data_IF_703662417412
#
_entry.id   IF_703662417412
#
_cell.length_a   1.000
_cell.length_b   1.000
_cell.length_c   1.000
_cell.angle_alpha   90.00
_cell.angle_beta   90.00
_cell.angle_gamma   90.00
#
_symmetry.space_group_name_H-M   'P 1'
#
loop_
_entity.id
_entity.type
_entity.pdbx_description
1 polymer ?
#
# COMPACT_ATOMS: atom_id res chain seq x y z
N UNK A 1 -23.22 4.89 -10.23
CA UNK A 1 -22.89 6.27 -8.70
C UNK A 1 -23.65 7.07 -9.52
N UNK A 2 -24.07 8.02 -8.71
CA UNK A 2 -24.48 9.17 -8.94
C UNK A 2 -23.27 10.17 -7.55
N UNK A 3 -23.30 11.39 -8.01
CA UNK A 3 -22.33 11.67 -7.25
C UNK A 3 -23.16 13.41 -8.08
N UNK A 4 -23.30 14.63 -6.03
CA UNK A 4 -23.81 15.60 -6.55
C UNK A 4 -23.24 16.36 -5.97
N UNK A 5 -22.44 17.09 -6.06
CA UNK A 5 -21.54 18.26 -5.03
C UNK A 5 -22.25 20.23 -4.96
N UNK A 6 -22.34 20.50 -3.79
CA UNK A 6 -22.40 21.72 -3.47
C UNK A 6 -21.72 22.24 -3.73
N UNK A 7 -21.51 23.65 -4.24
CA UNK A 7 -20.77 24.61 -3.89
C UNK A 7 -20.72 25.68 -4.12
N UNK A 8 -19.86 27.11 -3.85
CA UNK A 8 -19.82 28.04 -4.05
C UNK A 8 -19.10 28.22 -5.22
N UNK A 9 -18.36 27.56 -6.27
CA UNK A 9 -17.70 27.10 -7.03
C UNK A 9 -17.58 25.81 -7.90
N UNK A 10 -18.55 25.67 -9.06
CA UNK A 10 -18.67 25.02 -9.73
C UNK A 10 -17.61 24.73 -10.57
N UNK A 11 -17.11 25.86 -11.19
CA UNK A 11 -15.99 25.39 -12.19
C UNK A 11 -14.72 24.70 -11.29
N UNK A 12 -14.63 24.61 -10.26
CA UNK A 12 -13.43 24.01 -9.28
C UNK A 12 -13.66 22.26 -9.70
N UNK A 13 -14.83 21.93 -9.97
CA UNK A 13 -15.07 20.83 -10.18
C UNK A 13 -14.85 20.43 -11.93
N UNK A 14 -14.55 20.95 -12.30
CA UNK A 14 -13.89 20.52 -13.71
C UNK A 14 -12.80 19.22 -13.86
N UNK A 15 -11.92 18.74 -12.92
CA UNK A 15 -11.37 17.66 -12.92
C UNK A 15 -12.21 16.61 -13.23
N UNK A 16 -13.73 16.19 -12.76
CA UNK A 16 -14.49 15.54 -11.88
C UNK A 16 -14.71 14.80 -13.42
N UNK A 17 -14.53 15.42 -14.44
CA UNK A 17 -14.84 15.01 -16.30
C UNK A 17 -13.60 14.83 -16.80
N UNK A 18 -12.48 14.51 -16.34
CA UNK A 18 -11.25 14.58 -17.20
C UNK A 18 -10.99 13.03 -16.97
N UNK A 19 -10.10 12.38 -17.88
CA UNK A 19 -9.08 11.45 -17.08
C UNK A 19 -10.24 10.05 -16.93
N UNK A 20 -9.88 9.08 -15.71
CA UNK A 20 -10.70 7.82 -15.20
C UNK A 20 -12.31 8.62 -15.09
N UNK A 21 -12.28 9.32 -14.37
CA UNK A 21 -13.85 9.68 -14.01
C UNK A 21 -14.40 10.40 -15.02
N UNK A 22 -13.76 10.86 -16.36
CA UNK A 22 -14.58 11.55 -17.24
C UNK A 22 -14.95 9.98 -18.62
N UNK A 23 -14.08 9.17 -18.12
CA UNK A 23 -14.27 8.16 -18.99
C UNK A 23 -15.86 7.08 -18.30
N UNK A 24 -15.28 7.25 -16.81
CA UNK A 24 -16.91 6.53 -16.10
C UNK A 24 -17.74 7.15 -16.77
N UNK A 25 -18.14 8.63 -16.83
CA UNK A 25 -19.22 9.33 -17.01
C UNK A 25 -19.35 8.86 -18.18
N UNK A 26 -18.51 9.01 -19.96
CA UNK A 26 -18.63 8.17 -21.20
C UNK A 26 -19.81 6.83 -20.80
N UNK A 27 -19.15 5.59 -19.75
CA UNK A 27 -19.78 4.72 -19.58
C UNK A 27 -21.05 4.45 -19.25
N UNK A 28 -21.56 5.50 -18.79
CA UNK A 28 -22.86 6.03 -17.44
C UNK A 28 -22.40 5.08 -16.24
N UNK A 29 -21.16 4.72 -15.76
CA UNK A 29 -21.16 4.17 -14.75
C UNK A 29 -21.44 5.51 -13.23
N UNK A 30 -20.50 6.50 -13.83
CA UNK A 30 -20.84 7.36 -12.98
C UNK A 30 -21.68 8.74 -13.20
N UNK A 31 -22.43 9.48 -12.58
CA UNK A 31 -23.10 10.87 -12.84
C UNK A 31 -22.90 11.76 -11.98
N UNK A 32 -22.29 12.83 -12.69
CA UNK A 32 -21.91 14.21 -11.57
C UNK A 32 -22.86 15.32 -12.11
N UNK A 33 -23.76 15.81 -11.05
CA UNK A 33 -24.22 17.15 -11.19
C UNK A 33 -23.24 17.48 -10.36
N UNK A 34 -23.09 19.05 -10.47
CA UNK A 34 -22.55 20.50 -9.92
C UNK A 34 -24.03 21.19 -9.65
N UNK A 35 -23.91 22.03 -8.39
CA UNK A 35 -24.95 22.55 -7.99
C UNK A 35 -24.29 23.67 -7.37
N UNK A 36 -24.85 24.74 -7.79
CA UNK A 36 -24.16 26.05 -7.31
C UNK A 36 -25.51 26.53 -6.20
N UNK A 37 -24.14 26.66 -4.74
CA UNK A 37 -25.20 27.21 -3.85
C UNK A 37 -25.80 28.30 -3.76
N UNK A 38 -25.21 29.04 -4.52
CA UNK A 38 -25.94 30.86 -4.73
C UNK A 38 -27.00 30.88 -5.09
N UNK A 39 -27.48 29.63 -5.80
CA UNK A 39 -28.93 29.60 -6.23
C UNK A 39 -29.99 29.66 -5.43
N UNK A 40 -29.40 28.87 -4.28
CA UNK A 40 -30.43 28.69 -2.87
C UNK A 40 -30.13 30.51 -2.37
N UNK A 41 -29.40 31.17 -2.62
CA UNK A 41 -29.20 32.44 -1.81
C UNK A 41 -29.85 33.40 -1.72
N UNK A 42 -30.06 34.43 -0.49
CA UNK A 42 -31.28 35.29 -1.09
C UNK A 42 -31.10 36.68 -0.97
N UNK A 43 -31.74 37.54 -1.01
CA UNK A 43 -31.70 39.10 -1.67
C UNK A 43 -31.05 39.46 -3.07
N UNK A 44 -30.74 40.44 -3.42
CA UNK A 44 -29.92 40.43 -4.65
C UNK A 44 -28.91 40.03 -5.29
N UNK A 45 -28.30 40.07 -3.86
CA UNK A 45 -26.60 39.41 -3.96
C UNK A 45 -26.58 38.06 -3.87
N UNK A 46 -27.55 36.94 -3.71
CA UNK A 46 -26.97 35.77 -3.85
C UNK A 46 -26.20 35.66 -2.41
N UNK A 47 -26.36 36.22 -1.23
CA UNK A 47 -25.48 36.01 -0.17
C UNK A 47 -25.65 34.76 0.69
N UNK A 48 -24.86 34.12 0.86
CA UNK A 48 -24.41 32.66 0.94
C UNK A 48 -24.16 31.95 2.66
N UNK A 49 -24.04 33.24 3.11
CA UNK A 49 -22.48 33.49 4.12
C UNK A 49 -22.98 34.70 5.16
N UNK A 50 -22.67 34.61 6.69
CA UNK A 50 -23.27 35.79 7.70
C UNK A 50 -21.92 36.02 8.41
N UNK A 51 -21.74 36.31 9.38
CA UNK A 51 -20.98 36.47 11.04
C UNK A 51 -21.38 35.69 11.25
N UNK A 52 -20.23 35.00 12.24
CA UNK A 52 -20.53 33.84 13.57
C UNK A 52 -21.18 34.32 14.66
N UNK A 53 -22.14 33.71 15.28
CA UNK A 53 -22.74 34.20 16.35
C UNK A 53 -21.31 34.21 17.42
N UNK A 54 -21.73 34.99 18.52
CA UNK A 54 -20.47 35.00 19.74
C UNK A 54 -19.58 35.59 18.91
N UNK A 55 -19.59 36.49 18.34
CA UNK A 55 -18.30 36.96 17.48
C UNK A 55 -17.33 36.35 16.97
N UNK A 56 -15.98 37.27 16.35
CA UNK A 56 -14.83 36.69 15.78
C UNK A 56 -14.81 37.29 14.35
N UNK A 57 -13.53 37.08 13.98
CA UNK A 57 -13.34 37.38 12.39
C UNK A 57 -13.83 35.93 11.37
N UNK A 58 -13.82 36.39 10.31
CA UNK A 58 -14.93 35.31 9.31
C UNK A 58 -16.33 35.40 9.16
N UNK A 59 -16.78 34.20 8.49
CA UNK A 59 -18.21 34.29 7.77
C UNK A 59 -18.08 33.10 8.07
N UNK A 60 -19.39 32.36 8.29
CA UNK A 60 -20.32 30.93 8.47
C UNK A 60 -21.56 30.78 7.31
N UNK A 61 -21.32 29.84 6.47
CA UNK A 61 -22.48 30.08 6.10
C UNK A 61 -23.85 29.45 6.38
N UNK A 62 -24.78 29.99 5.74
CA UNK A 62 -25.84 30.02 6.58
C UNK A 62 -26.84 28.78 6.35
N UNK A 63 -27.38 28.36 7.22
CA UNK A 63 -27.95 27.23 7.37
C UNK A 63 -29.99 27.63 6.55
N UNK A 64 -30.83 28.21 6.43
CA UNK A 64 -31.35 28.67 5.51
C UNK A 64 -31.52 28.12 3.69
N UNK A 65 -30.16 28.58 3.22
CA UNK A 65 -29.46 28.46 2.03
C UNK A 65 -29.44 26.67 1.78
N UNK A 66 -28.47 26.42 2.92
CA UNK A 66 -28.20 25.36 2.73
C UNK A 66 -29.17 23.65 3.04
N UNK A 67 -30.11 23.87 4.00
CA UNK A 67 -31.00 23.33 3.87
C UNK A 67 -31.96 23.01 2.58
N UNK A 68 -32.44 24.26 1.96
CA UNK A 68 -33.30 24.33 0.83
C UNK A 68 -32.32 23.63 -0.07
N UNK A 69 -30.98 23.75 -0.43
CA UNK A 69 -30.31 22.95 -1.08
C UNK A 69 -30.11 21.49 -1.05
N UNK A 70 -29.62 20.93 0.17
CA UNK A 70 -29.94 19.65 0.41
C UNK A 70 -31.22 19.44 0.34
N UNK A 71 -32.65 19.55 0.26
CA UNK A 71 -33.58 19.42 0.16
C UNK A 71 -34.22 18.94 -1.44
N UNK A 72 -33.90 19.84 -2.17
CA UNK A 72 -33.58 20.20 -3.65
C UNK A 72 -33.34 18.75 -3.78
N UNK A 73 -31.51 18.61 -3.73
CA UNK A 73 -30.98 17.55 -3.95
C UNK A 73 -31.58 16.27 -3.85
N UNK A 74 -31.86 16.07 -2.48
CA UNK A 74 -32.28 15.09 -1.86
C UNK A 74 -33.77 14.36 -2.93
N UNK A 75 -34.21 15.26 -2.95
CA UNK A 75 -36.08 15.19 -3.59
C UNK A 75 -34.90 15.25 -5.11
N UNK A 76 -34.11 14.99 -6.11
CA UNK A 76 -34.12 15.16 -7.47
C UNK A 76 -34.44 16.20 -7.66
N UNK A 77 -35.16 17.59 -7.36
CA UNK A 77 -35.47 18.33 -8.28
C UNK A 77 -34.87 19.73 -8.64
N UNK A 78 -33.33 19.73 -7.87
CA UNK A 78 -32.74 20.90 -8.31
C UNK A 78 -31.97 21.13 -9.33
N UNK A 79 -32.15 22.36 -10.08
CA UNK A 79 -31.35 22.34 -11.31
C UNK A 79 -30.17 22.11 -11.32
N UNK A 80 -29.71 21.60 -12.10
CA UNK A 80 -28.15 20.76 -11.90
C UNK A 80 -26.99 21.14 -13.25
N UNK A 81 -26.00 21.74 -13.13
CA UNK A 81 -25.30 21.32 -14.60
C UNK A 81 -24.55 19.91 -13.89
N UNK A 82 -25.03 18.92 -15.49
CA UNK A 82 -24.54 17.62 -15.21
C UNK A 82 -23.28 17.99 -16.26
N UNK A 83 -22.49 17.00 -15.48
CA UNK A 83 -20.69 17.00 -16.12
C UNK A 83 -20.74 16.25 -17.11
N UNK A 84 -20.73 16.04 -18.30
CA UNK A 84 -20.56 15.82 -19.17
C UNK A 84 -18.40 15.19 -19.93
N UNK A 85 -17.89 14.05 -19.83
CA UNK A 85 -16.96 14.01 -20.70
C UNK A 85 -16.18 15.41 -21.23
N UNK A 86 -14.89 15.46 -20.57
CA UNK A 86 -14.33 16.72 -21.38
C UNK A 86 -13.66 16.65 -22.42
N UNK A 87 -13.61 15.33 -22.70
CA UNK A 87 -12.70 14.66 -24.34
C UNK A 87 -13.42 13.20 -24.37
N UNK A 88 -13.62 12.81 -25.42
CA UNK A 88 -13.67 11.41 -25.78
C UNK A 88 -12.31 10.37 -25.91
N UNK A 89 -12.82 9.50 -25.17
CA UNK A 89 -11.80 8.53 -24.98
C UNK A 89 -11.83 7.41 -26.09
N UNK A 90 -10.11 7.55 -26.45
CA UNK A 90 -9.87 5.90 -27.02
C UNK A 90 -10.59 4.61 -26.59
N UNK A 91 -11.56 3.88 -26.56
CA UNK A 91 -12.01 2.53 -26.22
C UNK A 91 -12.06 1.59 -27.11
N UNK A 92 -11.21 2.23 -28.04
CA UNK A 92 -10.52 1.21 -29.21
C UNK A 92 -9.90 -0.30 -29.21
N UNK A 93 -9.77 -0.69 -28.27
CA UNK A 93 -9.09 -1.78 -27.30
C UNK A 93 -9.74 -2.40 -25.88
N UNK A 94 -10.46 -3.65 -26.63
CA UNK A 94 -10.54 -4.42 -25.64
C UNK A 94 -10.25 -4.59 -24.54
N UNK A 95 -10.60 -4.62 -23.43
CA UNK A 95 -10.09 -4.10 -22.26
C UNK A 95 -9.33 -5.65 -21.50
N UNK A 96 -8.60 -5.55 -20.63
CA UNK A 96 -7.86 -6.96 -20.26
C UNK A 96 -8.86 -7.50 -19.28
N UNK A 97 -9.81 -7.47 -18.14
CA UNK A 97 -10.77 -7.72 -18.04
C UNK A 97 -11.81 -8.21 -18.81
N UNK A 98 -12.17 -7.63 -19.79
CA UNK A 98 -12.80 -8.04 -20.85
C UNK A 98 -12.50 -9.31 -21.81
N UNK A 99 -11.21 -9.04 -22.04
CA UNK A 99 -10.36 -10.19 -22.54
C UNK A 99 -10.29 -11.52 -22.09
N UNK A 100 -10.43 -11.47 -20.51
CA UNK A 100 -10.28 -12.57 -19.57
C UNK A 100 -11.34 -12.92 -19.24
N UNK A 101 -12.60 -12.67 -18.99
CA UNK A 101 -14.16 -12.64 -18.87
C UNK A 101 -13.90 -12.41 -16.94
N UNK A 102 -13.14 -11.78 -16.54
CA UNK A 102 -12.65 -11.46 -15.40
C UNK A 102 -14.25 -11.00 -14.68
N UNK A 103 -14.89 -11.44 -14.09
CA UNK A 103 -16.37 -10.77 -13.43
C UNK A 103 -16.18 -9.66 -12.49
N UNK A 104 -16.76 -8.79 -12.30
CA UNK A 104 -16.43 -7.70 -11.81
C UNK A 104 -16.87 -7.88 -10.35
N UNK A 105 -15.70 -7.56 -9.36
CA UNK A 105 -16.11 -7.94 -7.63
C UNK A 105 -16.14 -6.71 -7.07
N UNK A 106 -17.16 -6.23 -7.01
CA UNK A 106 -17.57 -5.39 -5.67
C UNK A 106 -16.97 -5.88 -4.76
N UNK A 107 -16.50 -4.18 -3.98
CA UNK A 107 -16.64 -4.83 -1.94
C UNK A 107 -17.85 -5.42 -1.27
N UNK A 108 -17.38 -5.81 -0.04
CA UNK A 108 -18.77 -6.36 0.38
C UNK A 108 -18.82 -5.05 1.54
N UNK A 109 -18.22 -4.75 2.05
CA UNK A 109 -18.28 -3.29 2.76
C UNK A 109 -19.14 -2.49 2.51
N UNK A 110 -19.85 -1.84 3.27
CA UNK A 110 -20.84 -0.58 3.37
C UNK A 110 -20.99 0.26 4.68
N UNK A 111 -21.19 1.30 4.48
CA UNK A 111 -21.25 2.03 5.31
C UNK A 111 -22.06 2.84 5.79
N UNK A 112 -23.41 1.46 6.64
CA UNK A 112 -24.51 1.77 7.14
C UNK A 112 -24.59 1.60 8.57
N UNK A 113 -24.81 2.98 9.50
CA UNK A 113 -24.77 2.70 11.25
C UNK A 113 -25.81 2.62 11.42
N UNK A 114 -25.91 1.56 12.72
CA UNK A 114 -27.37 1.31 13.38
C UNK A 114 -28.28 2.50 13.42
N UNK A 115 -29.23 2.38 13.12
CA UNK A 115 -30.49 2.82 13.05
C UNK A 115 -30.52 4.20 11.80
N UNK A 116 -29.38 3.70 10.26
CA UNK A 116 -29.40 4.10 9.03
C UNK A 116 -30.41 3.91 8.55
N UNK A 117 -31.12 4.50 7.14
CA UNK A 117 -31.52 4.43 6.31
C UNK A 117 -30.92 3.56 4.73
N UNK A 118 -30.09 2.24 5.05
CA UNK A 118 -29.26 1.95 4.39
C UNK A 118 -29.85 2.84 2.33
N UNK A 119 -31.01 3.11 1.96
CA UNK A 119 -31.31 3.47 1.20
C UNK A 119 -31.00 4.95 0.41
N UNK A 120 -31.23 5.66 1.98
CA UNK A 120 -30.70 7.24 1.98
C UNK A 120 -29.81 7.30 1.20
N UNK A 121 -29.33 8.70 0.99
CA UNK A 121 -27.96 9.11 0.20
C UNK A 121 -27.23 9.23 1.37
N UNK A 122 -26.00 9.30 1.26
CA UNK A 122 -24.57 9.64 1.93
C UNK A 122 -24.17 11.48 1.74
N UNK A 123 -24.80 11.81 2.55
CA UNK A 123 -24.01 12.82 2.76
C UNK A 123 -22.60 13.47 3.26
N UNK A 124 -21.41 13.97 2.67
CA UNK A 124 -20.42 13.72 2.86
C UNK A 124 -20.29 15.73 2.96
N UNK A 125 -19.55 15.86 4.10
CA UNK A 125 -19.06 16.90 4.67
C UNK A 125 -17.39 16.99 5.05
N UNK A 126 -17.26 17.73 4.19
CA UNK A 126 -15.43 17.82 4.00
C UNK A 126 -15.15 18.67 5.00
N UNK A 127 -14.41 18.22 5.88
CA UNK A 127 -13.86 19.42 7.45
C UNK A 127 -12.92 19.13 7.91
N UNK A 128 -11.66 19.54 8.09
CA UNK A 128 -10.70 19.40 9.27
C UNK A 128 -10.77 18.77 10.54
N UNK A 129 -12.37 18.59 11.17
CA UNK A 129 -13.01 18.14 12.23
C UNK A 129 -12.90 16.76 12.06
N UNK A 130 -13.01 16.18 10.71
CA UNK A 130 -13.90 15.35 10.64
C UNK A 130 -13.15 13.82 10.73
N UNK A 131 -13.86 12.65 10.46
CA UNK A 131 -13.16 11.54 10.47
C UNK A 131 -11.87 11.31 9.43
N UNK A 132 -10.57 10.92 9.60
CA UNK A 132 -9.35 11.17 8.34
C UNK A 132 -10.27 9.85 7.90
N UNK A 133 -10.09 10.46 6.10
CA UNK A 133 -10.26 9.59 4.96
C UNK A 133 -9.47 8.65 4.62
N UNK A 134 -10.27 7.25 4.67
CA UNK A 134 -9.09 5.39 4.44
C UNK A 134 -9.26 5.15 3.41
N UNK A 135 -8.58 4.48 3.15
CA UNK A 135 -8.92 3.08 2.11
C UNK A 135 -10.41 2.31 2.13
N UNK A 136 -10.41 1.77 3.58
CA UNK A 136 -12.03 1.35 3.83
C UNK A 136 -12.98 2.43 3.68
N UNK A 137 -13.18 3.42 4.13
CA UNK A 137 -13.65 4.64 3.68
C UNK A 137 -13.98 4.41 1.78
N UNK A 138 -13.39 4.77 1.06
CA UNK A 138 -13.25 4.26 -0.24
C UNK A 138 -14.34 3.14 -1.01
N UNK A 139 -13.80 2.39 -0.04
CA UNK A 139 -14.28 0.95 -0.85
C UNK A 139 -15.92 1.03 -0.08
N UNK A 140 -15.80 1.37 1.09
CA UNK A 140 -17.30 1.09 1.02
C UNK A 140 -18.33 2.34 0.29
N UNK A 141 -17.68 3.60 0.49
CA UNK A 141 -18.45 4.47 -0.78
C UNK A 141 -18.68 4.20 -1.78
N UNK A 142 -17.77 2.95 -2.72
CA UNK A 142 -17.76 2.46 -3.75
C UNK A 142 -18.94 1.72 -4.26
N UNK A 143 -19.66 1.48 -3.19
CA UNK A 143 -20.67 1.10 -3.49
C UNK A 143 -22.69 1.67 -3.02
N UNK A 144 -22.03 3.02 -2.86
CA UNK A 144 -22.86 3.97 -2.80
C UNK A 144 -23.93 4.42 -3.97
N UNK A 145 -25.38 4.60 -4.00
CA UNK A 145 -26.16 4.88 -4.95
C UNK A 145 -26.13 6.10 -5.49
N UNK A 146 -26.03 6.92 -4.29
CA UNK A 146 -26.20 8.26 -4.52
C UNK A 146 -24.92 8.70 -3.30
N UNK A 147 -24.16 9.62 -3.39
CA UNK A 147 -23.57 10.31 -2.92
C UNK A 147 -23.34 12.01 -3.35
N UNK A 148 -24.00 12.71 -2.21
CA UNK A 148 -23.82 14.48 -1.86
C UNK A 148 -22.69 14.52 -1.33
N UNK A 149 -22.01 16.05 -1.97
CA UNK A 149 -20.88 16.74 -1.38
C UNK A 149 -21.36 18.11 -0.70
N UNK A 150 -20.95 18.42 0.60
CA UNK A 150 -21.74 19.89 1.07
C UNK A 150 -20.16 20.62 1.19
N UNK A 151 -19.51 21.25 0.11
CA UNK A 151 -17.99 21.84 0.30
C UNK A 151 -18.19 23.52 0.95
N UNK A 152 -17.64 23.15 2.31
CA UNK A 152 -18.05 24.42 3.12
C UNK A 152 -16.78 25.11 2.58
N UNK A 153 -16.80 26.57 2.97
CA UNK A 153 -16.10 27.94 2.59
C UNK A 153 -16.37 28.46 3.92
N UNK A 154 -14.95 29.49 4.22
CA UNK A 154 -14.78 30.57 5.15
C UNK A 154 -14.39 29.58 6.43
N UNK A 155 -15.11 29.84 7.21
CA UNK A 155 -15.03 29.33 8.72
C UNK A 155 -15.65 27.66 8.78
N UNK A 156 -16.66 27.74 7.89
CA UNK A 156 -17.40 26.12 7.63
C UNK A 156 -19.06 26.29 7.28
N UNK A 157 -19.63 25.70 7.44
CA UNK A 157 -21.15 25.59 7.75
C UNK A 157 -21.72 25.39 8.83
N UNK A 158 -23.03 26.13 9.40
CA UNK A 158 -23.59 26.49 10.41
C UNK A 158 -23.97 24.62 10.82
N UNK A 159 -23.25 24.30 12.01
CA UNK A 159 -23.27 23.03 12.55
C UNK A 159 -24.96 22.25 12.40
N UNK A 160 -25.83 23.12 12.25
CA UNK A 160 -27.61 22.99 12.49
C UNK A 160 -27.87 22.13 11.58
N UNK A 161 -27.26 22.53 10.27
CA UNK A 161 -27.81 21.81 8.92
C UNK A 161 -26.90 20.24 8.65
N UNK A 162 -25.89 19.55 9.81
CA UNK A 162 -25.70 18.76 9.88
C UNK A 162 -26.66 17.77 10.26
N UNK A 163 -26.92 18.70 11.65
CA UNK A 163 -28.07 17.84 12.46
C UNK A 163 -29.53 17.50 11.95
N UNK A 164 -29.98 18.71 10.91
CA UNK A 164 -31.17 18.36 9.94
C UNK A 164 -31.10 17.59 9.28
N UNK A 165 -30.11 17.53 8.37
CA UNK A 165 -29.26 16.20 7.07
C UNK A 165 -29.68 15.04 7.87
N UNK A 166 -29.09 15.43 8.85
CA UNK A 166 -29.48 13.47 9.30
C UNK A 166 -30.68 12.39 9.38
N UNK A 167 -31.70 13.57 9.28
CA UNK A 167 -33.12 13.16 8.80
C UNK A 167 -33.59 12.90 7.52
N UNK A 168 -32.31 12.94 6.86
CA UNK A 168 -32.62 12.75 5.25
C UNK A 168 -31.34 11.88 4.46
N UNK A 169 -30.49 12.04 4.90
CA UNK A 169 -29.07 11.46 4.78
C UNK A 169 -28.23 10.75 5.56
N UNK A 170 -27.55 10.04 5.33
CA UNK A 170 -26.24 9.42 6.19
C UNK A 170 -25.43 10.41 6.32
N UNK A 171 -24.98 11.02 7.45
CA UNK A 171 -24.14 12.04 7.44
C UNK A 171 -22.61 11.58 7.91
N UNK A 172 -21.61 11.77 7.08
CA UNK A 172 -20.41 11.90 7.30
C UNK A 172 -19.39 13.35 7.49
N UNK A 173 -18.86 13.61 8.45
CA UNK A 173 -17.97 14.58 7.87
C UNK A 173 -16.42 14.05 8.73
N UNK A 174 -15.87 14.49 7.20
CA UNK A 174 -15.23 13.49 6.37
C UNK A 174 -13.82 14.58 6.65
N UNK A 175 -12.34 14.52 6.76
CA UNK A 175 -10.96 14.88 6.88
C UNK A 175 -9.91 14.13 5.87
N UNK A 176 -9.45 14.86 5.13
CA UNK A 176 -8.00 14.42 3.97
C UNK A 176 -7.55 14.41 4.80
N UNK A 177 -7.07 14.82 6.31
CA UNK A 177 -5.62 14.79 6.95
C UNK A 177 -5.41 15.82 7.86
N UNK A 178 -4.36 15.57 8.80
CA UNK A 178 -4.46 16.95 9.61
C UNK A 178 -3.73 18.02 8.99
N UNK A 179 -4.23 19.13 7.77
CA UNK A 179 -4.07 20.08 7.58
C UNK A 179 -5.34 21.07 7.11
N UNK A 180 -5.40 22.23 6.85
CA UNK A 180 -6.40 22.96 6.71
C UNK A 180 -6.53 23.55 5.37
N UNK A 181 -7.58 23.58 4.66
CA UNK A 181 -7.65 24.03 3.29
C UNK A 181 -8.62 25.22 3.26
N UNK A 182 -8.75 25.61 1.93
CA UNK A 182 -9.21 27.12 1.86
C UNK A 182 -10.83 26.48 1.62
N UNK A 183 -11.20 25.52 1.26
CA UNK A 183 -12.36 24.74 0.47
C UNK A 183 -12.46 23.09 0.96
N UNK A 184 -13.43 22.77 0.48
CA UNK A 184 -13.92 21.19 0.54
C UNK A 184 -14.17 20.89 -1.02
N UNK A 185 -13.69 21.87 -1.71
CA UNK A 185 -13.90 21.46 -3.55
C UNK A 185 -12.64 20.13 -3.37
N UNK A 186 -11.66 20.75 -3.33
CA UNK A 186 -10.24 19.75 -3.59
C UNK A 186 -10.46 18.13 -2.78
N UNK A 187 -10.90 18.37 -2.14
CA UNK A 187 -11.38 16.83 -1.01
C UNK A 187 -12.25 16.54 -1.72
N UNK A 188 -13.35 16.88 -2.10
CA UNK A 188 -14.45 16.45 -3.00
C UNK A 188 -13.50 15.78 -4.13
N UNK A 189 -12.89 16.50 -5.10
CA UNK A 189 -11.73 15.54 -6.33
C UNK A 189 -10.60 14.46 -5.32
N UNK A 190 -10.29 14.52 -4.12
CA UNK A 190 -9.91 13.33 -3.52
C UNK A 190 -10.21 12.35 -3.07
N UNK A 191 -11.83 12.58 -2.86
CA UNK A 191 -12.43 11.60 -2.23
C UNK A 191 -13.29 10.70 -3.66
N UNK A 192 -14.00 11.85 -4.31
CA UNK A 192 -14.56 11.13 -5.94
C UNK A 192 -13.52 10.18 -6.84
N UNK A 193 -12.14 10.97 -6.93
CA UNK A 193 -11.22 10.12 -7.39
C UNK A 193 -11.01 8.90 -7.05
N UNK A 194 -10.75 8.30 -5.73
CA UNK A 194 -10.16 7.45 -4.58
C UNK A 194 -11.67 6.12 -4.50
N UNK A 195 -12.82 6.86 -4.48
CA UNK A 195 -13.95 5.94 -4.79
C UNK A 195 -14.10 5.50 -6.01
N UNK A 196 -14.50 6.42 -7.14
CA UNK A 196 -14.55 6.00 -8.41
C UNK A 196 -14.10 4.91 -8.85
N UNK A 197 -12.49 5.12 -9.01
CA UNK A 197 -11.51 3.80 -9.00
C UNK A 197 -11.66 2.76 -8.39
N UNK A 198 -12.74 1.90 -7.82
CA UNK A 198 -13.20 1.16 -6.57
C UNK A 198 -14.39 0.77 -7.34
N UNK A 199 -14.72 1.67 -8.25
CA UNK A 199 -16.31 1.24 -9.08
C UNK A 199 -16.20 0.17 -10.02
N UNK A 200 -16.85 -1.02 -10.28
CA UNK A 200 -16.97 -2.35 -11.45
C UNK A 200 -16.87 -1.33 -12.32
N UNK A 201 -15.72 -1.96 -13.01
CA UNK A 201 -15.61 -1.76 -15.14
C UNK A 201 -15.25 0.14 -15.14
N UNK A 202 -14.46 0.91 -14.24
CA UNK A 202 -13.78 1.58 -14.16
C UNK A 202 -12.50 1.68 -14.36
N UNK A 203 -11.99 0.76 -13.50
CA UNK A 203 -10.64 -0.03 -13.73
C UNK A 203 -10.56 -0.65 -14.69
N UNK A 204 -9.62 -1.09 -15.91
CA UNK A 204 -10.22 -2.13 -16.88
C UNK A 204 -9.03 -3.21 -16.66
N UNK A 205 -8.47 -3.49 -14.96
CA UNK A 205 -7.91 -4.49 -14.56
C UNK A 205 -8.37 -4.69 -13.21
N UNK A 206 -9.21 -5.76 -12.43
CA UNK A 206 -9.35 -5.78 -11.08
C UNK A 206 -8.43 -6.35 -10.06
N UNK A 207 -7.16 -7.07 -10.78
CA UNK A 207 -6.31 -7.05 -9.67
C UNK A 207 -5.45 -5.38 -9.63
N UNK A 208 -5.66 -5.25 -10.48
CA UNK A 208 -4.46 -3.97 -10.23
C UNK A 208 -4.96 -3.01 -9.01
N UNK A 209 -6.11 -2.87 -8.23
CA UNK A 209 -6.74 -1.96 -7.11
C UNK A 209 -6.55 -3.06 -6.03
N UNK A 210 -6.15 -4.21 -6.04
CA UNK A 210 -6.03 -5.42 -4.69
C UNK A 210 -4.57 -5.30 -4.45
N UNK A 211 -3.24 -4.92 -5.32
CA UNK A 211 -2.33 -4.83 -5.11
C UNK A 211 -1.71 -3.67 -4.92
N UNK A 212 -2.59 -2.54 -4.61
CA UNK A 212 -2.31 -1.36 -4.15
C UNK A 212 -1.96 -1.24 -2.98
N UNK A 213 -1.47 0.29 -3.04
CA UNK A 213 -1.22 0.90 -1.27
C UNK A 213 -2.63 0.63 -0.44
N UNK A 214 -2.28 0.42 0.77
CA UNK A 214 -3.26 -0.07 1.77
C UNK A 214 -4.42 -0.98 1.90
N UNK A 215 -4.40 -1.53 0.38
CA UNK A 215 -5.70 -2.50 0.00
C UNK A 215 -5.53 -3.68 1.06
N UNK A 216 -4.05 -4.05 1.33
CA UNK A 216 -3.70 -5.11 2.35
C UNK A 216 -3.65 -4.28 3.36
N UNK A 217 -3.28 -3.59 4.06
CA UNK A 217 -3.11 -2.54 5.08
C UNK A 217 -1.51 -2.44 4.92
N UNK A 218 -0.28 -2.40 3.60
CA UNK A 218 0.39 -2.58 3.66
C UNK A 218 1.45 -1.39 2.25
N UNK A 219 2.20 -0.95 2.39
CA UNK A 219 2.40 -0.44 1.41
C UNK A 219 3.04 -0.90 -0.56
N UNK A 220 2.70 -0.41 -1.26
CA UNK A 220 3.27 -1.48 -2.50
C UNK A 220 4.78 -0.98 -2.70
N UNK A 221 4.83 -2.51 -3.37
CA UNK A 221 6.35 -2.55 -3.74
C UNK A 221 6.52 -1.86 -4.76
N UNK A 222 8.30 -1.45 -5.27
CA UNK A 222 8.99 -0.51 -5.77
C UNK A 222 8.35 -1.02 -7.55
N UNK A 223 8.16 0.11 -8.27
CA UNK A 223 7.71 -0.21 -9.69
C UNK A 223 8.90 -0.26 -10.76
N UNK A 224 9.15 -1.06 -12.05
CA UNK A 224 9.99 -0.59 -12.51
C UNK A 224 9.65 -0.88 -14.01
N UNK A 225 10.11 -0.33 -14.98
CA UNK A 225 9.43 -0.14 -16.10
C UNK A 225 11.14 -0.26 -17.56
N UNK A 226 10.91 -0.37 -18.64
CA UNK A 226 11.79 -0.17 -19.49
C UNK A 226 12.57 0.86 -19.54
N UNK A 227 14.07 1.13 -19.91
CA UNK A 227 14.71 -0.03 -19.98
C UNK A 227 14.92 -0.42 -18.81
N UNK A 228 15.85 -1.53 -18.41
CA UNK A 228 16.54 -2.36 -17.59
C UNK A 228 17.89 -1.65 -17.28
N UNK A 229 18.70 -0.91 -17.32
CA UNK A 229 19.36 -0.16 -16.63
C UNK A 229 19.06 1.31 -17.07
N UNK A 230 19.25 2.25 -16.62
CA UNK A 230 18.79 3.95 -16.43
C UNK A 230 19.81 4.31 -15.30
N UNK A 231 20.79 4.90 -16.49
CA UNK A 231 22.10 6.04 -15.48
C UNK A 231 22.56 4.90 -14.33
N UNK A 232 23.06 3.80 -15.25
CA UNK A 232 23.70 2.77 -14.23
C UNK A 232 22.79 2.62 -12.66
N UNK A 233 21.67 2.10 -12.82
CA UNK A 233 20.60 2.16 -11.50
C UNK A 233 20.09 0.83 -12.58
N UNK A 234 20.26 -0.56 -12.15
CA UNK A 234 19.44 -1.47 -12.70
C UNK A 234 18.66 -1.86 -12.06
N UNK A 235 17.18 -2.30 -12.73
CA UNK A 235 15.84 -3.52 -12.19
C UNK A 235 16.73 -4.24 -11.73
N UNK A 236 16.22 -4.61 -10.90
CA UNK A 236 16.09 -6.47 -10.16
C UNK A 236 15.92 -6.95 -11.13
N UNK A 237 17.35 -8.12 -10.78
CA UNK A 237 17.10 -8.72 -11.82
C UNK A 237 16.17 -10.06 -11.65
N UNK A 238 15.30 -10.16 -10.60
CA UNK A 238 14.33 -11.18 -10.11
C UNK A 238 13.34 -10.65 -11.00
N UNK A 239 12.59 -9.66 -11.43
CA UNK A 239 11.75 -9.24 -12.67
C UNK A 239 12.08 -9.37 -14.26
N UNK A 240 13.16 -9.99 -14.50
CA UNK A 240 13.61 -10.50 -15.85
C UNK A 240 13.30 -11.97 -15.68
N UNK A 241 13.27 -12.91 -14.35
CA UNK A 241 13.56 -14.35 -14.30
C UNK A 241 12.51 -14.96 -15.31
N UNK A 242 11.69 -14.42 -15.18
CA UNK A 242 9.78 -15.31 -15.91
C UNK A 242 9.32 -16.04 -14.86
N UNK A 243 9.67 -15.63 -13.51
CA UNK A 243 9.40 -16.68 -12.67
C UNK A 243 8.42 -16.24 -11.72
N UNK A 244 7.00 -16.79 -11.88
CA UNK A 244 5.92 -15.55 -11.40
C UNK A 244 5.73 -14.98 -9.53
N UNK A 245 6.65 -16.41 -9.16
CA UNK A 245 6.61 -16.82 -8.11
C UNK A 245 7.56 -15.95 -7.26
N UNK A 246 8.75 -16.12 -7.65
CA UNK A 246 9.74 -15.31 -7.20
C UNK A 246 9.49 -13.77 -7.58
N UNK A 247 8.72 -13.50 -8.44
CA UNK A 247 8.47 -12.23 -8.63
C UNK A 247 7.43 -11.81 -7.52
N UNK A 248 6.53 -12.56 -6.78
CA UNK A 248 5.69 -12.12 -6.10
C UNK A 248 6.13 -12.40 -5.00
N UNK A 249 7.05 -13.10 -4.79
CA UNK A 249 7.36 -13.13 -3.51
C UNK A 249 8.94 -11.89 -3.05
N UNK A 250 9.25 -11.29 -4.30
CA UNK A 250 10.18 -9.99 -3.92
C UNK A 250 9.08 -8.89 -4.13
N UNK A 251 8.31 -8.90 -4.53
CA UNK A 251 6.76 -7.43 -3.98
C UNK A 251 6.47 -8.36 -2.89
N UNK A 252 6.22 -8.85 -2.06
CA UNK A 252 5.78 -8.95 -0.77
C UNK A 252 7.03 -8.66 -0.09
N UNK A 253 8.39 -8.97 -0.30
CA UNK A 253 9.13 -8.58 0.84
C UNK A 253 9.65 -6.78 0.63
N UNK A 254 9.86 -6.75 -0.58
CA UNK A 254 9.60 -5.08 -0.98
C UNK A 254 8.62 -4.20 -0.43
N UNK A 255 7.18 -4.80 -0.61
CA UNK A 255 6.67 -4.16 0.24
C UNK A 255 6.85 -3.72 1.65
N UNK A 256 6.95 -5.03 2.69
CA UNK A 256 7.17 -5.17 3.54
C UNK A 256 8.31 -4.33 4.72
N UNK A 257 9.18 -4.31 3.32
CA UNK A 257 11.04 -3.65 3.73
C UNK A 257 10.32 -2.14 3.54
N UNK A 258 9.27 -1.40 2.54
CA UNK A 258 8.90 -0.18 2.43
C UNK A 258 8.52 -0.04 3.45
N UNK A 259 7.48 -0.48 4.00
CA UNK A 259 5.93 -0.01 4.47
C UNK A 259 6.95 -0.23 6.31
N UNK A 260 7.91 -0.88 6.51
CA UNK A 260 8.88 -0.72 7.52
C UNK A 260 9.53 0.29 8.05
N UNK A 261 9.84 0.45 7.26
CA UNK A 261 11.29 1.83 6.53
C UNK A 261 9.79 3.70 7.07
N UNK A 262 9.01 3.33 5.98
CA UNK A 262 8.41 4.56 5.65
C UNK A 262 7.20 4.57 6.78
N UNK A 263 5.99 3.59 6.98
CA UNK A 263 4.87 3.73 7.62
C UNK A 263 5.30 2.21 8.62
N UNK A 264 5.92 2.09 9.94
CA UNK A 264 5.76 1.22 10.52
C UNK A 264 4.79 1.18 11.76
N UNK A 265 4.14 2.41 11.45
CA UNK A 265 3.12 1.88 12.39
C UNK A 265 1.73 0.93 11.37
N UNK A 266 1.49 0.90 10.14
CA UNK A 266 1.26 -0.20 9.47
C UNK A 266 1.73 -1.34 9.82
N UNK A 267 2.82 -1.70 9.77
CA UNK A 267 3.31 -3.24 10.59
C UNK A 267 2.70 -3.57 11.41
N UNK A 268 2.52 -2.73 12.67
CA UNK A 268 2.46 -2.90 14.33
C UNK A 268 1.18 -3.35 14.01
N UNK A 269 0.18 -2.65 13.35
CA UNK A 269 -1.29 -2.45 13.00
C UNK A 269 -1.76 -3.91 12.05
N UNK A 270 -0.99 -4.26 11.41
CA UNK A 270 -1.26 -5.88 10.30
C UNK A 270 -0.94 -6.66 11.63
N UNK A 271 0.00 -6.38 12.49
CA UNK A 271 0.42 -7.48 13.40
C UNK A 271 -0.68 -7.47 14.81
N UNK A 272 -1.20 -6.21 14.92
CA UNK A 272 -2.02 -6.37 15.67
C UNK A 272 -3.40 -7.09 15.21
N UNK A 273 -3.60 -6.96 13.90
CA UNK A 273 -4.89 -8.14 13.51
C UNK A 273 -4.63 -8.78 13.11
N UNK A 274 -3.51 -9.78 13.44
CA UNK A 274 -2.85 -10.86 12.39
C UNK A 274 -2.69 -11.16 11.41
N UNK A 275 -2.83 -10.33 10.63
CA UNK A 275 -3.16 -10.17 8.78
C UNK A 275 -1.68 -10.47 8.50
N UNK A 276 -0.55 -10.73 9.03
CA UNK A 276 0.74 -11.18 8.74
C UNK A 276 1.07 -12.71 8.20
N UNK A 277 1.53 -13.55 7.55
CA UNK A 277 1.97 -14.29 7.51
C UNK A 277 3.03 -14.69 8.24
N UNK A 278 3.61 -16.44 8.66
CA UNK A 278 4.65 -16.66 9.16
C UNK A 278 6.46 -16.07 8.36
N UNK A 279 5.76 -16.14 7.05
CA UNK A 279 6.94 -15.74 6.02
C UNK A 279 7.11 -14.15 6.28
N UNK A 280 5.99 -13.50 6.44
CA UNK A 280 5.77 -12.46 6.50
C UNK A 280 6.46 -11.52 7.72
N UNK A 281 6.28 -12.36 8.54
CA UNK A 281 6.77 -12.16 10.00
C UNK A 281 8.25 -12.45 10.27
N UNK A 282 8.40 -13.44 9.76
CA UNK A 282 9.65 -14.02 9.44
C UNK A 282 10.82 -12.80 9.09
N UNK A 283 10.21 -12.50 7.69
CA UNK A 283 11.34 -11.46 7.10
C UNK A 283 11.74 -10.47 7.36
N UNK A 284 10.53 -9.75 8.29
CA UNK A 284 10.53 -8.36 9.26
C UNK A 284 11.37 -8.53 10.33
N UNK A 285 11.04 -9.67 10.70
CA UNK A 285 12.23 -9.80 12.53
C UNK A 285 13.48 -10.00 12.21
N UNK A 286 13.91 -10.87 10.45
CA UNK A 286 14.87 -11.46 10.54
C UNK A 286 15.74 -10.45 9.54
N UNK A 287 17.54 -10.70 9.53
CA UNK A 287 18.14 -9.67 8.95
C UNK A 287 18.95 -10.37 8.08
N UNK A 288 19.58 -9.95 7.14
CA UNK A 288 20.27 -10.12 5.82
C UNK A 288 21.75 -10.58 6.86
N UNK A 289 22.01 -11.54 6.53
CA UNK A 289 23.69 -12.18 6.63
C UNK A 289 24.43 -13.16 5.91
N UNK A 290 25.35 -13.15 5.99
CA UNK A 290 26.40 -13.63 5.27
C UNK A 290 27.12 -14.61 5.88
N UNK A 291 27.23 -15.93 6.43
CA UNK A 291 28.69 -17.02 7.05
C UNK A 291 29.44 -17.16 6.35
N UNK A 292 30.27 -16.82 6.58
CA UNK A 292 31.75 -17.53 5.68
C UNK A 292 32.65 -18.01 6.77
N UNK A 293 32.92 -19.05 6.20
CA UNK A 293 33.92 -20.25 7.21
C UNK A 293 35.04 -20.56 6.48
N UNK A 294 36.25 -20.73 6.84
CA UNK A 294 37.07 -21.66 6.38
C UNK A 294 36.66 -22.84 7.37
N UNK A 295 36.74 -24.35 6.26
CA UNK A 295 36.46 -25.25 6.55
C UNK A 295 37.18 -26.78 6.16
N UNK A 296 37.86 -27.70 6.82
CA UNK A 296 38.08 -28.56 6.28
C UNK A 296 36.71 -29.57 5.83
N UNK A 297 36.81 -29.98 4.82
CA UNK A 297 35.76 -30.73 4.22
C UNK A 297 36.00 -31.22 2.90
N UNK A 298 35.47 -32.41 2.54
CA UNK A 298 35.70 -32.97 1.08
C UNK A 298 34.76 -32.60 0.26
N UNK A 299 34.46 -31.48 -0.75
CA UNK A 299 33.82 -30.79 -2.08
C UNK A 299 33.00 -32.01 -2.20
N UNK A 300 33.11 -33.54 -2.42
CA UNK A 300 32.40 -34.41 -3.01
C UNK A 300 31.45 -34.79 -1.67
N UNK A 301 31.21 -34.36 -0.75
CA UNK A 301 30.41 -34.36 0.22
C UNK A 301 29.36 -33.21 0.18
N UNK A 302 29.84 -32.59 -0.49
CA UNK A 302 29.09 -31.08 -0.55
C UNK A 302 27.67 -30.80 -0.91
N UNK A 303 27.29 -31.75 -1.41
CA UNK A 303 25.82 -32.09 -1.95
C UNK A 303 24.95 -32.47 -0.72
N UNK A 304 24.85 -33.49 -0.14
CA UNK A 304 24.50 -33.91 0.89
C UNK A 304 24.72 -32.78 1.98
N UNK A 305 25.44 -32.00 2.72
CA UNK A 305 26.17 -31.17 3.41
C UNK A 305 24.86 -29.81 3.06
N UNK A 306 24.77 -29.45 1.61
CA UNK A 306 24.06 -28.41 1.76
C UNK A 306 23.04 -29.15 1.71
N UNK A 307 22.12 -30.44 1.56
CA UNK A 307 20.76 -30.33 2.08
C UNK A 307 20.77 -30.15 3.55
N UNK A 308 21.28 -31.11 4.14
CA UNK A 308 21.75 -30.73 5.70
C UNK A 308 21.33 -29.71 5.92
N UNK A 309 22.35 -28.55 5.56
CA UNK A 309 22.00 -27.72 6.28
C UNK A 309 20.92 -26.34 5.87
N UNK A 310 20.61 -26.75 4.82
CA UNK A 310 19.28 -26.11 4.58
C UNK A 310 17.60 -26.41 5.07
N UNK A 311 18.42 -27.97 5.51
CA UNK A 311 16.90 -28.26 6.65
C UNK A 311 16.92 -28.05 8.00
N UNK A 312 18.36 -28.13 8.76
CA UNK A 312 18.66 -27.71 9.79
C UNK A 312 18.45 -26.37 10.30
N UNK A 313 19.18 -25.35 9.45
CA UNK A 313 19.11 -23.90 9.45
C UNK A 313 17.43 -23.46 9.55
N UNK A 314 16.92 -24.45 8.25
CA UNK A 314 15.49 -23.61 8.65
C UNK A 314 14.81 -23.75 9.91
N UNK A 315 14.72 -25.20 10.62
CA UNK A 315 14.55 -25.75 11.91
C UNK A 315 14.89 -23.86 12.99
N UNK A 316 16.50 -23.65 13.25
CA UNK A 316 16.69 -22.75 13.51
C UNK A 316 16.74 -21.46 13.58
N UNK A 317 15.55 -20.87 12.89
CA UNK A 317 15.06 -19.70 12.68
C UNK A 317 16.16 -19.25 11.31
N UNK A 318 16.67 -19.84 10.40
CA UNK A 318 18.19 -18.82 9.32
C UNK A 318 17.81 -19.85 8.06
N UNK A 319 16.86 -18.66 6.99
CA UNK A 319 16.64 -19.02 5.46
C UNK A 319 17.94 -19.08 4.96
N UNK A 320 18.00 -20.06 3.87
CA UNK A 320 19.21 -19.67 2.91
C UNK A 320 18.72 -19.11 1.98
N UNK A 321 19.69 -18.03 1.07
CA UNK A 321 19.17 -17.83 -0.32
C UNK A 321 20.25 -18.74 -0.94
N UNK A 322 21.40 -18.67 -1.25
CA UNK A 322 22.63 -19.61 -1.65
C UNK A 322 23.72 -19.86 -0.38
N UNK A 323 23.98 -20.93 -1.11
CA UNK A 323 25.31 -21.91 -0.01
C UNK A 323 26.02 -22.14 -1.02
N UNK A 324 27.57 -21.78 -0.70
CA UNK A 324 28.63 -22.10 -2.01
C UNK A 324 29.79 -23.08 -1.14
N UNK A 325 30.53 -23.58 -2.01
CA UNK A 325 31.96 -24.25 -0.88
C UNK A 325 32.85 -24.24 -2.15
N UNK A 326 33.87 -23.86 -2.23
CA UNK A 326 34.72 -23.16 -3.19
C UNK A 326 36.34 -23.95 -2.51
N UNK A 327 36.74 -25.05 -2.66
CA UNK A 327 38.05 -25.37 -2.32
C UNK A 327 39.42 -24.41 -2.67
N UNK A 328 39.76 -24.01 -1.38
CA UNK A 328 41.06 -22.83 -1.30
C UNK A 328 42.25 -23.77 -2.45
N UNK A 329 42.63 -23.29 -3.86
CA UNK A 329 43.38 -24.07 -4.33
C UNK A 329 44.63 -22.86 -4.07
N UNK A 330 45.70 -22.42 -2.82
CA UNK A 330 46.82 -21.95 -3.22
C UNK A 330 47.44 -22.24 -4.03
N UNK A 331 48.61 -21.78 -4.73
CA UNK A 331 50.02 -22.29 -5.27
C UNK A 331 50.87 -23.05 -4.17
N UNK A 332 51.65 -24.27 -4.52
CA UNK A 332 51.95 -25.16 -3.53
C UNK A 332 53.29 -24.44 -2.73
N UNK A 333 53.02 -22.81 -2.71
CA UNK A 333 54.19 -22.20 -1.09
C UNK A 333 53.46 -21.42 -0.84
N UNK A 334 52.10 -21.18 -0.42
CA UNK A 334 51.57 -20.35 0.79
C UNK A 334 51.88 -21.22 2.12
N UNK A 335 52.07 -20.35 3.21
CA UNK A 335 52.12 -20.94 4.84
C UNK A 335 50.80 -22.00 4.99
N UNK A 336 50.41 -22.92 5.25
CA UNK A 336 49.30 -23.95 5.95
C UNK A 336 48.28 -22.19 6.62
N UNK A 337 47.08 -23.02 6.48
CA UNK A 337 45.88 -21.74 7.09
C UNK A 337 46.40 -21.82 8.30
N UNK A 338 45.85 -20.93 9.17
CA UNK A 338 45.64 -21.47 10.84
C UNK A 338 45.05 -22.56 11.23
N UNK A 339 43.89 -22.88 10.24
CA UNK A 339 43.52 -23.70 10.56
C UNK A 339 43.96 -25.36 10.34
N UNK A 340 44.36 -25.19 9.34
CA UNK A 340 45.54 -26.31 9.14
C UNK A 340 46.63 -26.51 10.10
N UNK A 341 47.46 -25.36 10.57
CA UNK A 341 48.38 -25.33 11.48
C UNK A 341 47.80 -25.96 13.11
N UNK A 342 46.83 -25.24 13.52
CA UNK A 342 45.82 -25.79 14.52
C UNK A 342 45.22 -27.16 14.25
N UNK A 343 45.41 -27.96 13.22
CA UNK A 343 44.65 -29.45 13.20
C UNK A 343 46.27 -30.22 12.97
N UNK A 344 47.32 -30.12 12.20
CA UNK A 344 48.65 -30.32 12.98
C UNK A 344 49.12 -30.58 14.13
N UNK A 345 48.98 -29.34 14.74
CA UNK A 345 48.97 -29.47 16.26
C UNK A 345 48.35 -30.26 17.07
N UNK A 346 46.84 -30.01 17.12
CA UNK A 346 46.40 -30.86 18.20
C UNK A 346 46.21 -32.62 17.22
N UNK A 347 46.33 -32.87 16.28
CA UNK A 347 46.28 -34.24 15.56
C UNK A 347 47.65 -35.12 14.82
N UNK A 348 49.16 -34.45 15.18
CA UNK A 348 50.20 -35.33 14.97
C UNK A 348 50.17 -34.89 13.01
N UNK A 349 49.66 -34.52 12.31
CA UNK A 349 49.51 -35.19 11.27
C UNK A 349 48.61 -33.93 10.48
N UNK A 350 49.09 -33.62 8.75
CA UNK A 350 48.45 -33.13 7.89
C UNK A 350 47.04 -33.39 7.84
N UNK A 351 46.06 -32.47 7.54
CA UNK A 351 44.54 -32.87 7.41
C UNK A 351 43.99 -33.60 5.99
N UNK A 352 43.36 -34.76 6.25
CA UNK A 352 43.10 -35.73 4.92
C UNK A 352 41.76 -34.44 3.92
N UNK A 353 41.54 -33.79 4.51
CA UNK A 353 40.44 -32.81 4.00
C UNK A 353 40.65 -31.94 3.63
N UNK A 354 40.65 -31.28 1.96
CA UNK A 354 41.03 -29.88 1.72
C UNK A 354 40.38 -28.70 2.40
N UNK A 355 41.34 -27.54 2.44
CA UNK A 355 40.54 -26.46 3.26
C UNK A 355 39.67 -26.11 2.03
N UNK A 356 38.34 -25.49 2.81
CA UNK A 356 36.96 -24.82 1.61
C UNK A 356 36.70 -23.63 2.60
N UNK A 357 36.63 -22.41 1.29
CA UNK A 357 35.86 -21.40 1.78
C UNK A 357 34.37 -21.79 2.08
N UNK A 358 33.40 -21.99 2.93
CA UNK A 358 31.89 -21.97 2.71
C UNK A 358 31.61 -20.82 2.95
N UNK A 359 30.56 -20.34 1.97
CA UNK A 359 29.90 -19.20 2.02
C UNK A 359 28.90 -19.11 2.28
N UNK A 360 27.41 -18.96 2.92
CA UNK A 360 25.92 -18.83 3.28
C UNK A 360 25.60 -17.47 3.31
N UNK A 361 24.90 -17.32 2.23
CA UNK A 361 24.01 -16.01 1.91
C UNK A 361 22.60 -16.45 2.71
N UNK A 362 22.05 -15.80 3.42
CA UNK A 362 20.65 -15.54 3.89
C UNK A 362 19.63 -14.75 4.90
N UNK A 363 18.87 -15.16 5.56
CA UNK A 363 18.56 -14.47 6.40
C UNK A 363 17.86 -15.16 7.66
N UNK A 364 18.46 -14.45 9.00
CA UNK A 364 18.11 -15.04 10.07
C UNK A 364 17.44 -14.21 11.23
N UNK A 365 16.55 -15.06 12.15
CA UNK A 365 16.54 -14.21 13.45
C UNK A 365 17.32 -14.76 14.49
N UNK A 366 18.58 -15.21 14.16
CA UNK A 366 19.05 -15.60 15.25
C UNK A 366 20.42 -14.28 15.64
N UNK A 367 20.93 -13.91 16.74
CA UNK A 367 22.17 -13.40 17.01
C UNK A 367 23.59 -14.10 15.79
N UNK A 368 24.17 -13.00 15.61
CA UNK A 368 25.26 -13.33 14.87
C UNK A 368 26.23 -14.69 15.60
N UNK A 369 26.52 -14.66 16.71
CA UNK A 369 26.82 -16.26 17.05
C UNK A 369 26.30 -16.98 17.12
N UNK A 370 25.02 -17.19 17.58
CA UNK A 370 24.26 -18.12 17.43
C UNK A 370 23.82 -18.77 15.96
N UNK A 371 24.08 -18.17 15.09
CA UNK A 371 23.68 -18.34 13.55
C UNK A 371 24.60 -18.64 13.28
N UNK A 372 26.22 -18.62 13.91
CA UNK A 372 27.24 -19.17 13.36
C UNK A 372 27.27 -20.54 14.04
N UNK A 373 26.98 -20.97 15.54
CA UNK A 373 26.89 -21.90 16.33
C UNK A 373 26.02 -22.81 15.46
N UNK A 374 24.61 -22.25 15.05
CA UNK A 374 23.65 -23.08 13.86
C UNK A 374 24.21 -23.63 13.16
N UNK A 375 25.19 -22.63 11.93
CA UNK A 375 25.05 -23.57 10.66
C UNK A 375 26.47 -24.57 11.21
N UNK A 376 28.04 -24.36 12.51
CA UNK A 376 28.73 -25.19 12.73
C UNK A 376 27.96 -26.78 12.89
N UNK A 377 27.14 -26.35 13.54
CA UNK A 377 26.27 -27.52 13.85
C UNK A 377 25.49 -28.48 13.15
N UNK A 378 25.31 -27.75 12.33
CA UNK A 378 24.32 -28.42 10.67
C UNK A 378 26.00 -29.10 9.91
N UNK A 379 26.74 -28.95 9.90
CA UNK A 379 28.30 -29.57 9.56
C UNK A 379 28.38 -30.87 9.79
N UNK A 380 29.01 -31.83 9.44
CA UNK A 380 29.64 -33.24 9.62
C UNK A 380 29.82 -32.90 11.24
N UNK A 381 30.19 -34.17 12.11
CA UNK A 381 30.48 -34.26 13.87
C UNK A 381 31.92 -34.14 12.97
N UNK A 382 32.82 -33.34 13.88
CA UNK A 382 34.28 -33.14 13.93
C UNK A 382 35.08 -32.41 12.85
N UNK A 383 34.39 -32.01 11.92
CA UNK A 383 34.41 -30.68 10.99
C UNK A 383 35.25 -29.56 11.86
N UNK A 384 36.42 -29.40 10.95
CA UNK A 384 37.23 -28.20 11.77
C UNK A 384 36.84 -27.07 10.93
N UNK A 385 36.64 -25.78 11.96
CA UNK A 385 35.82 -24.62 11.72
C UNK A 385 36.75 -23.45 11.98
N UNK A 386 37.31 -22.54 11.33
CA UNK A 386 37.32 -20.76 11.42
C UNK A 386 36.81 -19.70 10.83
N UNK A 387 35.79 -18.87 11.55
CA UNK A 387 34.80 -17.37 10.57
C UNK A 387 33.84 -17.55 11.56
N UNK A 388 32.97 -17.10 11.00
CA UNK A 388 31.73 -16.18 11.52
C UNK A 388 30.50 -15.93 10.83
N UNK A 389 29.36 -15.59 10.96
CA UNK A 389 28.41 -14.59 10.92
C UNK A 389 28.42 -13.03 10.64
N UNK A 390 27.88 -12.60 9.85
CA UNK A 390 27.84 -10.79 10.03
C UNK A 390 26.58 -10.64 9.38
N UNK A 391 26.40 -9.68 9.45
CA UNK A 391 25.07 -8.83 8.94
C UNK A 391 25.56 -8.02 7.74
N UNK A 392 24.86 -8.21 6.37
CA UNK A 392 24.76 -7.96 5.63
C UNK A 392 24.69 -6.48 5.06
N UNK A 393 23.68 -5.70 6.23
CA UNK A 393 23.58 -4.45 6.85
C UNK A 393 24.59 -2.92 7.31
N UNK A 394 25.75 -4.19 7.79
CA UNK A 394 26.82 -3.30 8.55
C UNK A 394 27.56 -3.02 7.32
N UNK A 395 27.14 -1.64 6.72
CA UNK A 395 28.31 -0.92 6.36
C UNK A 395 29.28 -0.68 7.88
N UNK A 396 29.95 -1.70 8.33
CA UNK A 396 31.47 -0.89 9.34
C UNK A 396 32.49 -1.48 8.54
#
# INVERSE_FOLDING_TARGET
MRLDVITIFPEYLEPLRHALLGKAIEQGILQVGVHNLRDWGQGNHKSVDAPPLGGGPGMVMKPDVWGAALDAVAAGTSNTDELTTAAAHRNDKVRHDQRNDVAPRPYDARDVRDGEDPDAPLLLVPTPAGTPFSQADAQAWSRERHIVVACGRYEGIDQRVFEDAATRYRVREVSIGDYVLIGGEVATLVIAEAVTRLIPGVLGNTQSHEDDSFSDGLLEAPSYTKPRSWRGIDAPEVLFSGDHGKVERWRRQASLARTQAIRPDLVAQARARDELTDEDTFYLDSRAVITGLDVLLDPRSWSKVRKRLRRELAKAGYRIDDATLTERSGPACFEPSMLEQVYEQEHGRAPAEPLCQLEITGRTTLSNAEATKAVVAALPRGTQWVGTTRSLDSHE
#
